data_IF_375009993654
#
_entry.id   IF_375009993654
#
_cell.length_a   1.000
_cell.length_b   1.000
_cell.length_c   1.000
_cell.angle_alpha   90.00
_cell.angle_beta   90.00
_cell.angle_gamma   90.00
#
_symmetry.space_group_name_H-M   'P 1'
#
loop_
_entity.id
_entity.type
_entity.pdbx_description
1 polymer ?
#
# COMPACT_ATOMS: atom_id res chain seq x y z
N UNK A 1 -16.41 -10.75 29.03
CA UNK A 1 -15.92 -11.68 27.52
C UNK A 1 -14.85 -11.24 26.68
N UNK A 2 -13.93 -11.87 27.20
CA UNK A 2 -12.66 -11.39 26.27
C UNK A 2 -12.58 -11.37 24.94
N UNK A 3 -12.21 -9.97 24.49
CA UNK A 3 -11.73 -9.35 23.02
C UNK A 3 -11.09 -10.94 22.35
N UNK A 4 -11.24 -11.76 21.52
CA UNK A 4 -10.80 -13.20 21.24
C UNK A 4 -9.31 -11.90 20.51
N UNK A 5 -8.20 -13.17 20.63
CA UNK A 5 -7.21 -13.26 20.19
C UNK A 5 -7.25 -12.13 18.87
N UNK A 6 -6.40 -11.24 18.38
CA UNK A 6 -6.99 -10.31 17.14
C UNK A 6 -6.47 -11.42 15.80
N UNK A 7 -7.48 -11.65 14.82
CA UNK A 7 -7.74 -12.63 14.07
C UNK A 7 -6.52 -12.36 12.91
N UNK A 8 -5.88 -11.23 13.20
CA UNK A 8 -4.32 -10.17 12.54
C UNK A 8 -3.94 -9.50 13.11
N UNK A 9 -2.41 -9.41 12.98
CA UNK A 9 -2.30 -7.66 13.44
C UNK A 9 -1.64 -7.66 11.70
N UNK A 10 -1.50 -5.67 11.80
CA UNK A 10 -0.75 -5.10 10.75
C UNK A 10 0.22 -3.80 11.63
N UNK A 11 1.03 -4.46 11.16
CA UNK A 11 2.21 -3.31 11.65
C UNK A 11 2.57 -2.36 10.37
N UNK A 12 1.90 -1.37 10.28
CA UNK A 12 2.11 -0.36 9.84
C UNK A 12 3.50 0.78 10.06
N UNK A 13 4.31 0.64 9.21
CA UNK A 13 5.64 1.41 9.48
C UNK A 13 5.51 3.40 8.72
N UNK A 14 5.67 4.32 9.44
CA UNK A 14 5.49 5.58 9.23
C UNK A 14 7.11 6.20 8.75
N UNK A 15 6.52 6.90 7.92
CA UNK A 15 7.76 8.10 7.11
C UNK A 15 7.44 9.41 7.21
N UNK A 16 8.28 10.15 7.12
CA UNK A 16 8.15 11.55 7.37
C UNK A 16 8.24 12.17 6.41
N UNK A 17 8.13 13.15 5.79
CA UNK A 17 8.68 14.37 5.24
C UNK A 17 9.02 15.50 5.89
N UNK A 18 10.27 15.99 5.51
CA UNK A 18 10.64 17.41 5.87
C UNK A 18 9.73 17.81 6.15
N UNK A 19 9.81 18.90 7.04
CA UNK A 19 9.16 20.25 7.39
C UNK A 19 7.40 19.59 7.15
N UNK A 20 7.11 18.91 7.53
CA UNK A 20 5.73 18.35 7.53
C UNK A 20 4.84 18.00 8.73
N UNK A 21 3.98 17.94 9.13
CA UNK A 21 3.43 17.21 10.57
C UNK A 21 2.90 16.50 10.53
N UNK A 22 3.34 15.50 9.22
CA UNK A 22 2.31 13.84 8.76
C UNK A 22 3.25 13.04 8.59
N UNK A 23 2.83 12.21 9.46
CA UNK A 23 3.13 10.49 9.73
C UNK A 23 2.34 9.74 8.61
N UNK A 24 3.35 9.58 7.60
CA UNK A 24 2.60 8.53 5.95
C UNK A 24 2.52 7.16 6.11
N UNK A 25 2.01 6.30 6.40
CA UNK A 25 2.12 4.69 5.72
C UNK A 25 3.32 5.02 5.35
N UNK A 26 4.31 3.82 5.20
CA UNK A 26 5.36 3.39 4.12
C UNK A 26 5.17 3.33 2.64
N UNK A 27 4.03 2.48 2.62
CA UNK A 27 3.45 2.06 1.69
C UNK A 27 2.94 3.55 0.63
N UNK A 28 2.30 4.13 1.02
CA UNK A 28 1.68 5.60 0.85
C UNK A 28 3.25 6.75 0.29
N UNK A 29 3.90 6.86 1.34
CA UNK A 29 4.92 7.68 1.00
C UNK A 29 6.12 7.46 0.51
N UNK A 30 6.08 6.35 0.27
CA UNK A 30 6.66 5.71 -0.97
C UNK A 30 5.95 5.93 -2.52
N UNK A 31 4.48 6.10 -2.50
CA UNK A 31 4.01 6.18 -3.62
C UNK A 31 4.22 8.01 -4.10
N UNK A 32 4.76 8.66 -3.20
CA UNK A 32 4.63 9.89 -3.29
C UNK A 32 6.14 10.60 -3.74
N UNK A 33 7.32 9.38 -3.58
CA UNK A 33 8.69 9.47 -3.74
C UNK A 33 8.94 8.90 -5.07
N UNK A 34 8.68 9.26 -5.99
CA UNK A 34 8.90 9.22 -7.85
C UNK A 34 10.55 8.32 -7.84
N UNK A 35 11.05 8.79 -6.80
CA UNK A 35 13.08 8.28 -7.21
C UNK A 35 13.59 7.71 -6.25
N UNK A 36 13.23 7.50 -4.87
CA UNK A 36 14.22 7.29 -3.70
C UNK A 36 15.40 6.01 -3.44
N UNK A 37 14.98 5.41 -4.25
CA UNK A 37 16.30 4.02 -4.76
C UNK A 37 15.98 3.47 -3.47
N UNK A 38 14.76 3.03 -2.46
CA UNK A 38 14.72 2.18 -1.38
C UNK A 38 13.88 1.42 -1.79
N UNK A 39 14.10 0.16 -3.02
CA UNK A 39 13.29 -0.72 -3.74
C UNK A 39 13.56 -1.89 -2.32
N UNK A 40 13.90 -2.18 -1.67
CA UNK A 40 14.05 -2.89 -0.51
C UNK A 40 13.52 -2.83 1.03
N UNK A 41 13.13 -1.36 0.95
CA UNK A 41 12.29 -1.25 2.62
C UNK A 41 10.98 -2.16 2.73
N UNK A 42 10.59 -3.28 3.66
CA UNK A 42 9.29 -3.34 4.08
C UNK A 42 8.55 -2.09 4.42
N UNK A 43 7.25 -2.03 3.75
CA UNK A 43 6.08 -0.83 3.67
C UNK A 43 5.26 -1.53 5.13
N UNK A 44 5.10 -2.61 5.66
CA UNK A 44 4.38 -2.91 6.52
C UNK A 44 4.24 -4.31 6.58
N UNK A 45 4.05 -4.85 7.89
CA UNK A 45 4.17 -6.45 8.40
C UNK A 45 2.90 -7.24 8.61
N UNK A 46 2.59 -7.72 8.37
CA UNK A 46 1.41 -8.38 8.45
C UNK A 46 1.58 -10.12 9.02
N UNK A 47 0.56 -10.35 9.95
CA UNK A 47 0.96 -11.52 11.13
C UNK A 47 -0.41 -12.19 10.87
N UNK A 48 -0.71 -12.91 10.19
CA UNK A 48 -1.90 -13.92 10.39
C UNK A 48 -1.65 -14.68 12.22
N UNK A 49 -2.99 -14.88 12.40
CA UNK A 49 -3.56 -16.01 13.55
C UNK A 49 -3.50 -17.28 13.32
N UNK A 50 -2.58 -18.21 13.61
CA UNK A 50 -2.92 -19.79 12.90
C UNK A 50 -3.62 -20.54 13.29
N UNK A 51 -3.90 -19.88 15.42
CA UNK A 51 -4.61 -20.61 16.02
C UNK A 51 -6.20 -20.13 15.11
N UNK A 52 -6.76 -19.72 14.87
CA UNK A 52 -7.95 -19.40 14.09
C UNK A 52 -8.02 -21.11 12.91
N UNK A 53 -9.26 -21.14 12.39
CA UNK A 53 -10.11 -22.40 12.07
C UNK A 53 -10.03 -21.46 10.93
N UNK A 54 -9.60 -20.96 9.91
CA UNK A 54 -9.55 -20.16 8.86
C UNK A 54 -10.57 -20.87 7.49
N UNK A 55 -11.31 -20.33 6.63
CA UNK A 55 -11.71 -20.63 5.42
C UNK A 55 -10.59 -20.01 4.43
N UNK A 56 -10.22 -20.87 3.84
CA UNK A 56 -9.67 -20.70 2.70
C UNK A 56 -10.11 -20.58 1.05
N UNK A 57 -11.20 -20.76 0.89
CA UNK A 57 -12.45 -20.74 -0.26
C UNK A 57 -12.24 -19.07 -0.65
N UNK A 58 -12.74 -19.40 -1.84
CA UNK A 58 -13.27 -18.06 -2.94
C UNK A 58 -14.70 -18.70 -3.15
N UNK A 59 -14.92 -19.53 -3.09
CA UNK A 59 -16.65 -19.61 -3.27
C UNK A 59 -17.34 -18.99 -2.21
N UNK A 60 -18.92 -19.03 -2.71
CA UNK A 60 -20.03 -17.81 -1.85
C UNK A 60 -20.34 -18.71 -0.81
N UNK A 61 -19.68 -20.08 -0.90
CA UNK A 61 -20.33 -21.06 0.59
C UNK A 61 -19.99 -20.47 1.85
N UNK A 62 -21.32 -20.04 2.31
CA UNK A 62 -20.87 -19.53 3.94
C UNK A 62 -20.22 -21.25 4.35
N UNK A 63 -19.39 -20.80 5.20
CA UNK A 63 -18.73 -21.71 5.97
C UNK A 63 -18.86 -21.67 7.46
N UNK A 64 -18.94 -22.59 8.58
CA UNK A 64 -19.20 -22.00 9.81
C UNK A 64 -16.98 -21.60 10.23
N UNK A 65 -16.79 -20.90 9.21
CA UNK A 65 -14.82 -19.92 9.72
C UNK A 65 -14.77 -18.86 9.58
N UNK A 66 -13.72 -18.43 9.98
CA UNK A 66 -13.53 -17.11 9.12
C UNK A 66 -12.88 -16.90 8.02
N UNK A 67 -12.93 -15.88 7.42
CA UNK A 67 -12.28 -16.18 5.92
C UNK A 67 -11.22 -15.80 5.63
N UNK A 68 -10.04 -16.35 5.48
CA UNK A 68 -8.99 -15.73 5.58
C UNK A 68 -8.77 -14.57 4.17
N UNK A 69 -9.05 -14.64 3.12
CA UNK A 69 -9.11 -13.26 2.02
C UNK A 69 -9.53 -12.14 2.53
N UNK A 70 -10.88 -12.14 3.49
CA UNK A 70 -11.31 -11.28 4.30
C UNK A 70 -9.91 -10.39 5.01
N UNK A 71 -9.85 -11.61 5.96
CA UNK A 71 -8.86 -10.94 7.30
C UNK A 71 -7.87 -10.35 6.07
N UNK A 72 -7.01 -11.19 5.40
CA UNK A 72 -5.83 -10.31 4.47
C UNK A 72 -6.11 -9.08 3.30
N UNK A 73 -7.42 -8.83 3.27
CA UNK A 73 -7.77 -8.18 2.58
C UNK A 73 -8.56 -6.63 3.57
N UNK A 74 -8.46 -6.84 5.06
CA UNK A 74 -8.79 -6.16 6.12
C UNK A 74 -7.03 -5.52 6.30
N UNK A 75 -6.14 -6.25 6.48
CA UNK A 75 -4.58 -5.99 7.19
C UNK A 75 -4.17 -5.01 6.00
N UNK A 76 -4.25 -5.77 4.36
CA UNK A 76 -3.73 -4.75 3.12
C UNK A 76 -4.46 -3.60 3.46
N UNK A 77 -5.67 -3.15 3.77
CA UNK A 77 -6.40 -1.72 3.86
C UNK A 77 -5.43 -1.36 5.29
N UNK A 78 -5.25 -1.62 6.44
CA UNK A 78 -4.35 -1.08 6.97
C UNK A 78 -3.18 -0.45 6.94
N UNK A 79 -2.44 -1.92 6.41
CA UNK A 79 -1.04 -1.54 5.79
C UNK A 79 -0.88 -0.10 4.57
N UNK A 80 -2.09 0.32 3.90
CA UNK A 80 -2.71 0.72 3.33
C UNK A 80 -2.22 2.47 4.04
N UNK A 81 -2.56 2.33 5.07
CA UNK A 81 -3.15 3.84 6.28
C UNK A 81 -4.38 3.55 5.83
N UNK A 82 -5.41 3.02 5.95
CA UNK A 82 -6.55 3.02 6.67
C UNK A 82 -6.24 2.71 8.35
N UNK A 83 -6.11 3.59 9.05
CA UNK A 83 -6.24 3.45 10.55
C UNK A 83 -6.12 4.79 11.03
N UNK A 84 -6.36 4.69 12.60
CA UNK A 84 -5.78 5.97 13.19
C UNK A 84 -4.56 5.57 14.18
N UNK A 85 -3.80 6.42 14.26
CA UNK A 85 -2.45 6.11 14.57
C UNK A 85 -2.90 6.57 16.60
N UNK A 86 -3.97 6.79 16.56
CA UNK A 86 -3.97 6.25 18.37
C UNK A 86 -4.40 5.38 18.84
N UNK A 87 -3.78 4.85 19.98
CA UNK A 87 -3.34 3.40 20.92
C UNK A 87 -3.60 3.75 21.91
N UNK A 88 -3.69 2.60 22.68
CA UNK A 88 -3.53 2.45 24.00
C UNK A 88 -2.30 2.07 24.54
N UNK A 89 -1.35 3.28 25.21
CA UNK A 89 0.09 2.69 25.62
C UNK A 89 -0.28 2.04 27.01
N UNK A 90 0.12 1.03 27.55
CA UNK A 90 -0.44 0.64 28.66
C UNK A 90 0.96 1.66 29.95
N UNK A 91 1.55 2.03 29.29
CA UNK A 91 2.22 2.96 30.74
C UNK A 91 1.61 4.30 30.42
N UNK A 92 1.10 4.99 29.41
CA UNK A 92 0.90 6.38 29.31
C UNK A 92 -0.78 6.73 28.83
N UNK A 93 -1.25 5.94 28.63
CA UNK A 93 -3.08 5.61 28.34
C UNK A 93 -3.09 5.88 26.77
N UNK A 94 -4.05 6.36 26.50
CA UNK A 94 -4.50 6.74 25.25
C UNK A 94 -3.64 8.02 24.71
N UNK A 95 -2.48 7.52 23.37
CA UNK A 95 -2.01 8.42 22.81
C UNK A 95 -1.58 8.12 21.42
N UNK A 96 -1.20 9.09 20.61
CA UNK A 96 -0.83 9.09 19.52
C UNK A 96 0.73 8.14 19.43
N UNK A 97 0.71 7.31 18.14
CA UNK A 97 1.58 6.90 18.35
C UNK A 97 3.13 7.67 17.82
N UNK A 98 2.99 8.68 16.95
CA UNK A 98 3.82 9.79 16.76
C UNK A 98 3.34 10.83 17.23
N UNK A 99 4.44 11.45 18.24
CA UNK A 99 4.04 12.60 19.14
C UNK A 99 4.69 14.33 17.29
N UNK A 100 3.51 14.97 17.90
CA UNK A 100 3.49 16.09 16.95
C UNK A 100 3.17 15.89 15.27
N UNK A 101 2.82 14.50 15.33
CA UNK A 101 2.41 14.32 13.40
C UNK A 101 1.57 13.46 14.20
N UNK A 102 0.43 13.43 12.75
CA UNK A 102 -0.63 13.06 12.86
C UNK A 102 -0.82 12.10 11.59
N UNK A 103 -1.48 11.02 11.20
CA UNK A 103 -1.31 10.24 9.82
C UNK A 103 -2.68 11.38 8.98
N UNK A 104 -2.31 10.66 7.57
CA UNK A 104 -3.35 11.01 6.82
C UNK A 104 -4.92 11.02 7.00
N UNK A 105 -4.64 9.79 7.44
CA UNK A 105 -6.29 9.33 8.18
C UNK A 105 -6.92 10.01 9.38
N UNK A 106 -5.97 10.13 10.03
CA UNK A 106 -6.16 11.02 11.50
C UNK A 106 -6.56 12.53 11.22
N UNK A 107 -6.57 13.38 9.79
CA UNK A 107 -6.74 14.25 9.93
C UNK A 107 -8.61 14.64 9.17
N UNK A 108 -9.04 13.52 9.11
CA UNK A 108 -10.12 13.09 8.59
C UNK A 108 -11.37 12.64 9.32
N UNK A 109 -10.07 12.72 10.50
CA UNK A 109 -11.77 11.67 11.96
C UNK A 109 -12.18 12.94 12.56
N UNK A 110 -13.30 13.24 12.75
CA UNK A 110 -14.26 14.12 13.40
C UNK A 110 -14.83 13.49 14.27
N UNK A 111 -15.50 14.40 15.76
CA UNK A 111 -16.38 13.62 16.75
C UNK A 111 -17.81 14.89 16.15
N UNK A 112 -18.55 14.25 16.63
CA UNK A 112 -20.56 14.74 16.50
C UNK A 112 -20.14 16.58 16.19
N UNK A 113 -19.64 16.76 17.05
CA UNK A 113 -19.00 18.69 17.36
C UNK A 113 -18.35 18.91 16.32
N UNK A 114 -18.20 18.09 15.22
CA UNK A 114 -17.01 18.64 13.83
C UNK A 114 -15.67 18.98 14.47
N UNK A 115 -15.14 18.84 15.78
CA UNK A 115 -13.63 18.61 16.34
C UNK A 115 -12.95 17.83 15.73
N UNK A 116 -11.87 18.15 15.30
CA UNK A 116 -10.82 17.47 14.64
C UNK A 116 -9.80 16.32 15.16
N UNK A 117 -9.64 15.16 15.13
CA UNK A 117 -8.56 14.37 15.63
C UNK A 117 -7.15 14.78 15.60
N UNK A 118 -7.32 15.67 14.89
CA UNK A 118 -5.75 16.53 14.61
C UNK A 118 -5.31 17.65 15.71
N UNK A 119 -6.66 18.13 15.83
CA UNK A 119 -6.97 19.33 17.18
C UNK A 119 -6.52 18.76 18.54
N UNK A 120 -6.44 17.44 18.98
CA UNK A 120 -6.29 17.20 19.94
C UNK A 120 -4.71 16.93 20.35
N UNK A 121 -4.33 17.38 22.02
CA UNK A 121 -3.03 17.71 22.08
C UNK A 121 -2.62 15.97 21.96
N UNK A 122 -1.23 16.40 21.08
CA UNK A 122 -0.31 15.48 20.67
C UNK A 122 0.83 15.71 21.36
N UNK A 123 1.40 15.51 22.36
CA UNK A 123 3.08 15.77 23.06
C UNK A 123 3.24 14.14 23.50
N UNK A 124 2.69 12.75 23.66
CA UNK A 124 3.06 11.17 23.91
C UNK A 124 2.33 11.44 25.53
N UNK A 125 1.92 12.56 25.55
CA UNK A 125 0.56 11.95 27.03
C UNK A 125 -0.58 11.93 26.46
N UNK A 126 -1.50 11.34 27.62
CA UNK A 126 -2.88 10.86 27.68
C UNK A 126 -3.80 12.27 27.45
N UNK A 127 -4.92 12.61 26.97
CA UNK A 127 -5.65 13.86 27.26
C UNK A 127 -6.99 13.79 27.97
N UNK A 128 -7.62 14.12 28.57
CA UNK A 128 -8.98 13.96 29.30
C UNK A 128 -9.98 14.14 27.93
N UNK A 129 -9.49 15.56 26.88
CA UNK A 129 -10.25 15.60 25.39
C UNK A 129 -10.24 14.42 24.27
N UNK A 130 -8.58 13.85 24.68
CA UNK A 130 -8.12 13.11 23.55
C UNK A 130 -9.12 11.87 24.29
N UNK A 131 -9.07 11.31 24.71
CA UNK A 131 -9.87 9.93 25.71
C UNK A 131 -10.96 10.55 25.41
N UNK A 132 -11.78 11.84 25.76
CA UNK A 132 -13.36 11.60 25.75
C UNK A 132 -13.60 11.63 23.90
N UNK A 133 -12.84 11.72 23.28
CA UNK A 133 -12.64 12.20 21.89
C UNK A 133 -13.03 11.13 21.69
N UNK A 134 -11.90 9.75 21.50
CA UNK A 134 -12.11 8.01 21.03
C UNK A 134 -12.77 7.46 21.70
N UNK A 135 -13.39 7.79 23.25
CA UNK A 135 -14.38 6.68 23.85
C UNK A 135 -16.02 7.51 23.65
N UNK A 136 -15.95 8.49 22.68
CA UNK A 136 -17.40 9.03 22.92
C UNK A 136 -18.77 8.36 22.06
N UNK A 137 -18.43 7.20 21.41
CA UNK A 137 -18.86 6.51 20.15
C UNK A 137 -19.78 7.22 19.51
N UNK A 138 -19.14 8.25 19.36
CA UNK A 138 -19.89 9.80 18.15
C UNK A 138 -18.87 10.21 17.35
N UNK A 139 -17.88 9.41 16.80
CA UNK A 139 -17.01 9.52 15.88
C UNK A 139 -16.90 9.36 14.19
N UNK A 140 -16.37 9.92 13.46
CA UNK A 140 -16.86 9.74 12.23
C UNK A 140 -15.75 9.96 11.33
N UNK A 141 -15.61 9.43 10.25
CA UNK A 141 -14.49 9.39 9.37
C UNK A 141 -15.17 10.56 8.23
N UNK A 142 -14.76 11.89 8.02
CA UNK A 142 -15.59 12.84 7.08
C UNK A 142 -14.76 12.30 5.61
N UNK A 143 -15.59 12.08 4.58
CA UNK A 143 -15.29 11.93 3.27
C UNK A 143 -15.75 13.08 2.97
N UNK A 144 -14.39 14.33 1.88
CA UNK A 144 -14.68 15.39 1.49
C UNK A 144 -15.97 15.45 0.10
N UNK A 145 -17.24 15.93 0.35
CA UNK A 145 -18.83 15.93 -0.69
C UNK A 145 -19.10 14.42 0.13
N UNK A 146 -19.17 13.90 0.85
CA UNK A 146 -19.66 12.82 0.87
C UNK A 146 -20.45 12.69 2.32
N UNK A 147 -21.28 11.94 2.86
CA UNK A 147 -21.73 11.61 3.98
C UNK A 147 -20.66 10.88 4.79
N UNK A 148 -20.73 11.17 6.34
CA UNK A 148 -19.19 10.73 7.10
C UNK A 148 -19.80 9.49 7.45
N UNK A 149 -18.90 8.62 7.52
CA UNK A 149 -18.91 7.14 8.01
C UNK A 149 -18.43 6.98 9.63
N UNK A 150 -19.31 6.46 10.22
CA UNK A 150 -19.00 6.35 11.65
C UNK A 150 -18.27 5.22 12.01
N UNK A 151 -17.13 5.62 12.71
CA UNK A 151 -16.15 5.00 12.88
C UNK A 151 -16.50 3.98 14.71
N UNK A 152 -15.81 3.17 14.64
CA UNK A 152 -15.97 2.51 15.97
C UNK A 152 -14.99 2.90 16.73
N UNK A 153 -15.94 3.47 17.92
CA UNK A 153 -15.26 4.04 19.37
C UNK A 153 -16.00 3.68 20.32
N UNK A 154 -15.51 2.78 20.81
CA UNK A 154 -16.02 1.55 22.49
C UNK A 154 -15.68 2.75 23.52
N UNK A 155 -16.79 2.61 24.43
CA UNK A 155 -16.85 3.74 25.67
C UNK A 155 -15.23 3.00 25.91
N UNK A 156 -14.81 2.00 26.39
CA UNK A 156 -13.99 1.44 26.71
C UNK A 156 -12.56 1.52 25.34
N UNK A 157 -11.47 2.76 25.53
CA UNK A 157 -10.65 2.57 24.59
C UNK A 157 -8.86 1.67 25.13
N UNK A 158 -9.33 0.11 24.10
CA UNK A 158 -8.57 -0.44 24.42
C UNK A 158 -7.51 -1.53 23.49
N UNK A 159 -6.09 -1.36 23.47
CA UNK A 159 -5.05 -1.77 22.72
C UNK A 159 -5.63 -0.99 21.19
N UNK A 160 -4.96 -1.62 20.06
CA UNK A 160 -4.27 -1.17 18.96
C UNK A 160 -5.63 -0.84 17.65
N UNK A 161 -5.64 -0.23 16.89
CA UNK A 161 -6.93 0.11 16.07
C UNK A 161 -8.59 0.84 16.25
N UNK A 162 -8.44 0.82 17.28
CA UNK A 162 -10.18 0.91 17.56
C UNK A 162 -10.78 1.88 16.50
N UNK A 163 -10.35 2.97 16.02
CA UNK A 163 -10.91 3.90 15.12
C UNK A 163 -10.11 3.64 13.43
N UNK A 164 -9.70 2.04 13.54
CA UNK A 164 -9.56 1.80 12.55
C UNK A 164 -10.55 1.19 11.88
N UNK A 165 -11.48 0.68 11.91
CA UNK A 165 -12.84 0.08 11.98
C UNK A 165 -14.20 1.25 11.86
N UNK A 166 -15.07 0.75 10.67
CA UNK A 166 -16.60 1.65 10.75
C UNK A 166 -17.36 0.69 11.48
N UNK A 167 -18.79 1.42 12.52
CA UNK A 167 -18.66 1.22 13.46
C UNK A 167 -20.63 0.40 12.19
N UNK A 168 -20.43 -0.45 11.55
CA UNK A 168 -21.20 -1.16 10.68
C UNK A 168 -21.47 -2.53 10.76
N UNK A 169 -21.62 -3.43 9.68
CA UNK A 169 -21.91 -4.93 9.87
C UNK A 169 -21.97 -4.60 7.73
N UNK A 170 -21.04 -6.19 7.92
CA UNK A 170 -21.12 -6.37 6.30
C UNK A 170 -20.03 -5.85 5.56
N UNK A 171 -19.26 -4.00 5.53
CA UNK A 171 -18.55 -3.71 5.50
C UNK A 171 -16.94 -4.60 5.33
N UNK A 172 -16.43 -4.39 4.01
CA UNK A 172 -14.88 -4.89 4.82
C UNK A 172 -14.02 -4.68 6.21
N UNK A 173 -14.07 -3.32 6.37
CA UNK A 173 -13.47 -2.80 7.23
C UNK A 173 -14.33 -2.48 8.38
N UNK A 174 -16.04 -3.67 8.86
CA UNK A 174 -16.80 -3.25 10.22
C UNK A 174 -16.05 -4.03 11.45
N UNK A 175 -15.93 -3.24 12.18
CA UNK A 175 -15.17 -3.65 13.63
C UNK A 175 -15.23 -5.10 13.95
N UNK A 176 -16.61 -5.73 13.57
CA UNK A 176 -16.64 -7.08 13.84
C UNK A 176 -17.10 -8.03 12.74
N UNK A 177 -15.72 -8.87 12.41
CA UNK A 177 -15.43 -10.10 11.21
C UNK A 177 -16.30 -11.05 12.25
N UNK A 178 -17.55 -11.66 11.26
CA UNK A 178 -18.08 -12.69 12.21
C UNK A 178 -17.49 -14.12 11.38
N UNK A 179 -18.14 -14.77 11.88
CA UNK A 179 -18.23 -16.18 11.21
C UNK A 179 -19.04 -16.39 10.14
N UNK A 180 -18.87 -16.54 9.24
CA UNK A 180 -19.23 -16.64 8.11
C UNK A 180 -19.24 -15.23 7.18
N UNK A 181 -18.46 -14.16 7.43
CA UNK A 181 -18.58 -13.19 6.43
C UNK A 181 -17.52 -13.28 5.64
N UNK A 182 -18.12 -13.34 4.46
CA UNK A 182 -16.85 -12.94 3.61
C UNK A 182 -16.96 -11.40 2.52
N UNK A 183 -15.90 -11.28 3.04
CA UNK A 183 -16.02 -9.62 2.11
C UNK A 183 -14.47 -10.34 0.89
N UNK A 184 -14.39 -10.61 -0.23
CA UNK A 184 -13.22 -10.85 -1.18
C UNK A 184 -12.98 -9.82 -1.86
N UNK A 185 -13.75 -8.62 -1.52
CA UNK A 185 -13.83 -7.69 -2.66
C UNK A 185 -13.10 -6.36 -2.06
N UNK A 186 -12.45 -5.09 -1.99
CA UNK A 186 -12.31 -3.63 -1.49
C UNK A 186 -13.75 -3.53 -1.78
N UNK A 187 -14.75 -2.56 -1.01
CA UNK A 187 -15.99 -2.08 -0.41
C UNK A 187 -15.86 -0.78 -1.56
N UNK A 188 -16.76 -0.27 -1.88
CA UNK A 188 -16.58 1.70 -2.20
C UNK A 188 -16.70 2.60 -0.82
N UNK A 189 -16.94 1.95 0.26
CA UNK A 189 -16.65 2.93 1.58
C UNK A 189 -15.22 3.02 1.97
N UNK A 190 -14.27 1.67 1.86
CA UNK A 190 -12.88 1.46 2.28
C UNK A 190 -11.81 2.18 1.13
N UNK A 191 -12.04 1.86 -0.11
CA UNK A 191 -11.80 2.75 -1.61
C UNK A 191 -11.79 4.28 -1.01
N UNK A 192 -13.47 5.08 -0.53
CA UNK A 192 -13.01 6.29 -0.51
C UNK A 192 -12.60 6.71 0.83
N UNK A 193 -12.42 6.35 1.87
CA UNK A 193 -11.36 6.16 2.57
C UNK A 193 -9.71 5.98 2.28
N UNK A 194 -9.23 5.23 1.56
CA UNK A 194 -8.25 4.89 0.90
C UNK A 194 -7.80 6.32 -0.29
N UNK A 195 -8.86 6.61 -0.69
CA UNK A 195 -8.46 7.83 -2.30
C UNK A 195 -8.49 8.91 -1.17
N UNK A 196 -8.95 9.17 0.02
CA UNK A 196 -9.15 10.86 0.99
C UNK A 196 -7.09 10.99 1.21
N UNK A 197 -7.03 9.51 1.81
CA UNK A 197 -5.65 9.49 2.35
C UNK A 197 -4.11 10.06 1.40
N UNK A 198 -5.18 10.13 0.40
CA UNK A 198 -3.94 10.07 -0.97
C UNK A 198 -3.79 9.24 -2.31
N UNK A 199 -4.14 7.79 -2.00
CA UNK A 199 -4.59 6.62 -2.82
C UNK A 199 -5.67 6.96 -4.09
N UNK A 200 -5.01 7.90 -4.91
CA UNK A 200 -5.76 7.58 -6.25
C UNK A 200 -5.81 6.58 -7.15
N UNK A 201 -7.45 6.23 -7.67
CA UNK A 201 -7.36 5.17 -8.25
C UNK A 201 -6.39 5.41 -9.52
N UNK A 202 -5.61 4.62 -9.93
CA UNK A 202 -4.54 4.79 -11.17
C UNK A 202 -5.73 4.99 -11.82
N UNK A 203 -5.00 6.61 -12.58
CA UNK A 203 -5.84 7.39 -13.56
C UNK A 203 -6.40 6.51 -14.45
N UNK A 204 -7.37 6.53 -14.79
CA UNK A 204 -8.34 5.45 -16.13
C UNK A 204 -8.20 6.41 -17.08
N UNK A 205 -6.47 6.21 -17.25
CA UNK A 205 -5.41 6.91 -18.15
C UNK A 205 -4.51 6.02 -19.22
N UNK A 206 -3.71 6.28 -19.93
CA UNK A 206 -2.75 5.51 -20.34
C UNK A 206 -1.78 5.05 -19.82
N UNK A 207 -1.41 3.60 -19.82
CA UNK A 207 -0.98 2.89 -19.10
C UNK A 207 0.09 1.94 -19.79
N UNK A 208 1.52 1.82 -19.39
CA UNK A 208 2.79 1.00 -19.86
C UNK A 208 2.61 -0.27 -19.17
N UNK A 209 2.03 -1.04 -20.04
CA UNK A 209 1.99 -3.16 -19.77
C UNK A 209 3.74 -3.23 -20.25
N UNK A 210 4.59 -3.85 -18.89
CA UNK A 210 5.45 -4.22 -19.89
C UNK A 210 5.49 -6.00 -19.41
N UNK A 211 5.95 -7.31 -20.45
CA UNK A 211 5.81 -8.16 -20.53
C UNK A 211 7.04 -8.40 -19.85
N UNK A 212 6.81 -9.63 -18.65
CA UNK A 212 7.93 -10.13 -17.89
C UNK A 212 8.75 -9.46 -17.03
N UNK A 213 8.13 -7.92 -16.99
CA UNK A 213 8.64 -6.78 -15.98
C UNK A 213 7.60 -6.59 -14.77
N UNK A 214 8.04 -6.85 -13.65
CA UNK A 214 6.96 -6.18 -12.82
C UNK A 214 6.66 -5.16 -12.17
N UNK A 215 5.60 -4.80 -11.29
CA UNK A 215 5.29 -3.55 -11.00
C UNK A 215 6.74 -2.76 -10.22
N UNK A 216 7.51 -3.58 -9.71
CA UNK A 216 9.25 -2.86 -9.52
C UNK A 216 9.98 -2.59 -10.24
N UNK A 217 9.85 -2.34 -11.52
CA UNK A 217 10.66 -2.42 -12.46
C UNK A 217 11.58 -2.93 -12.86
N UNK A 218 11.77 -4.40 -12.69
CA UNK A 218 13.11 -5.07 -12.14
C UNK A 218 13.18 -5.76 -13.58
N UNK A 219 14.30 -5.51 -14.07
CA UNK A 219 14.29 -6.34 -15.69
C UNK A 219 15.90 -6.53 -15.46
N UNK A 220 16.42 -7.74 -16.11
CA UNK A 220 17.40 -8.02 -16.59
C UNK A 220 18.21 -7.15 -17.38
N UNK A 221 19.33 -6.64 -17.44
CA UNK A 221 20.08 -6.17 -18.68
C UNK A 221 20.54 -6.85 -19.75
N UNK A 222 20.48 -7.99 -19.58
CA UNK A 222 20.66 -9.32 -20.76
C UNK A 222 19.72 -9.81 -21.61
N UNK A 223 18.90 -9.29 -21.47
CA UNK A 223 17.76 -10.09 -22.17
C UNK A 223 16.62 -8.33 -22.96
N UNK A 224 15.99 -8.78 -23.96
CA UNK A 224 14.50 -7.83 -24.65
C UNK A 224 13.62 -7.69 -23.84
N UNK A 225 12.72 -6.94 -23.66
CA UNK A 225 11.51 -6.46 -22.97
C UNK A 225 10.35 -5.86 -24.41
N UNK A 226 9.21 -6.32 -24.07
CA UNK A 226 8.04 -5.41 -25.18
C UNK A 226 7.30 -4.67 -23.79
N UNK A 227 6.80 -3.66 -24.49
CA UNK A 227 6.10 -2.91 -23.90
C UNK A 227 5.19 -2.14 -24.58
N UNK A 228 3.63 -2.58 -24.14
CA UNK A 228 2.67 -1.94 -25.06
C UNK A 228 1.88 -1.25 -24.01
N UNK A 229 0.78 -0.26 -24.94
CA UNK A 229 0.06 1.18 -24.16
C UNK A 229 -1.62 0.12 -24.13
N UNK A 230 -1.70 0.23 -23.05
CA UNK A 230 -2.92 0.12 -22.26
C UNK A 230 -4.14 1.25 -22.07
N UNK A 231 -4.82 1.30 -22.69
CA UNK A 231 -6.04 2.51 -22.20
C UNK A 231 -7.30 1.52 -21.67
N UNK A 232 -8.13 1.74 -20.06
CA UNK A 232 -9.54 0.88 -20.00
C UNK A 232 -10.71 1.50 -21.11
N UNK A 233 -10.64 2.85 -21.24
CA UNK A 233 -11.66 3.37 -22.31
C UNK A 233 -11.42 4.09 -22.91
N UNK A 234 -11.64 3.76 -24.53
CA UNK A 234 -11.53 4.76 -25.53
C UNK A 234 -10.38 4.16 -26.70
N UNK A 235 -9.81 5.63 -27.67
CA UNK A 235 -9.16 4.61 -28.79
C UNK A 235 -7.56 5.65 -28.57
N UNK A 236 -6.57 5.00 -28.66
CA UNK A 236 -5.22 5.08 -29.11
C UNK A 236 -4.84 5.98 -30.79
N UNK A 237 -4.88 6.78 -30.97
CA UNK A 237 -4.59 7.10 -32.36
C UNK A 237 -3.31 7.19 -32.98
N UNK A 238 -2.40 7.47 -31.54
CA UNK A 238 -0.73 7.75 -32.24
C UNK A 238 -0.05 7.51 -30.87
N UNK A 239 1.00 7.10 -31.40
CA UNK A 239 2.38 6.78 -29.93
C UNK A 239 3.18 7.37 -30.19
N UNK A 240 4.14 7.65 -29.09
CA UNK A 240 5.18 8.21 -29.18
C UNK A 240 6.34 7.84 -28.09
N UNK A 241 7.13 6.72 -28.23
CA UNK A 241 7.78 6.51 -27.24
C UNK A 241 9.15 6.96 -27.48
N UNK A 242 9.99 6.58 -26.00
CA UNK A 242 11.30 7.13 -25.55
C UNK A 242 12.28 5.78 -24.33
N UNK A 243 13.05 5.12 -24.50
CA UNK A 243 13.72 4.68 -24.03
C UNK A 243 15.13 5.56 -23.43
N UNK A 244 15.37 5.42 -22.06
CA UNK A 244 15.93 6.39 -21.94
C UNK A 244 16.83 5.86 -21.17
N UNK A 245 18.41 5.47 -20.56
CA UNK A 245 19.13 5.25 -19.33
C UNK A 245 20.10 6.64 -19.10
N UNK A 246 19.85 6.36 -17.54
CA UNK A 246 20.87 7.42 -16.73
C UNK A 246 22.35 7.06 -16.75
N UNK A 247 23.04 8.56 -17.30
CA UNK A 247 24.56 7.79 -17.90
C UNK A 247 25.06 8.09 -16.30
N UNK A 248 26.89 8.10 -15.91
CA UNK A 248 27.53 8.19 -15.24
C UNK A 248 27.43 9.82 -14.55
N UNK A 249 27.00 10.43 -16.04
CA UNK A 249 26.96 12.34 -15.21
C UNK A 249 25.76 12.54 -15.25
N UNK A 250 24.86 11.66 -14.82
CA UNK A 250 23.29 11.94 -14.06
C UNK A 250 22.39 12.61 -15.19
N UNK A 251 22.67 12.60 -16.70
CA UNK A 251 22.17 12.93 -17.54
C UNK A 251 21.04 11.48 -18.36
N UNK A 252 20.12 11.71 -18.65
CA UNK A 252 19.09 10.91 -19.22
C UNK A 252 19.61 10.51 -20.86
N UNK A 253 20.17 9.31 -21.45
CA UNK A 253 20.52 9.36 -22.50
C UNK A 253 19.62 8.39 -23.31
N UNK A 254 18.89 8.94 -24.33
CA UNK A 254 17.99 8.25 -25.50
C UNK A 254 18.67 6.96 -25.66
N UNK A 255 18.07 5.67 -25.77
CA UNK A 255 18.68 4.60 -26.20
C UNK A 255 17.59 4.16 -27.25
N UNK A 256 16.27 4.43 -28.04
CA UNK A 256 15.39 3.98 -28.66
C UNK A 256 14.12 4.90 -28.42
N UNK A 257 13.95 5.13 -29.94
CA UNK A 257 12.04 5.66 -30.35
C UNK A 257 11.68 4.22 -30.93
N UNK A 258 10.10 5.16 -30.68
CA UNK A 258 9.03 3.70 -31.33
C UNK A 258 7.77 4.83 -31.41
N UNK A 259 7.08 4.48 -32.45
CA UNK A 259 5.29 4.93 -32.92
C UNK A 259 4.78 4.29 -33.04
N UNK A 260 4.46 2.63 -32.38
CA UNK A 260 3.50 1.59 -32.68
C UNK A 260 2.71 1.61 -31.30
N UNK A 261 2.10 0.52 -31.74
CA UNK A 261 1.58 0.41 -30.17
C UNK A 261 2.07 -0.49 -29.06
N UNK A 262 3.05 -0.91 -29.75
CA UNK A 262 4.57 -2.12 -29.15
C UNK A 262 5.42 -1.31 -29.32
N UNK A 263 5.98 -1.51 -28.25
CA UNK A 263 7.97 -0.97 -28.29
C UNK A 263 8.65 -2.29 -27.65
N UNK A 264 9.48 -2.87 -28.61
CA UNK A 264 10.35 -3.29 -27.64
C UNK A 264 11.44 -2.46 -27.39
N UNK A 265 12.34 -3.08 -26.60
CA UNK A 265 13.21 -2.69 -26.27
C UNK A 265 14.33 -4.19 -26.12
N UNK A 266 15.96 -3.58 -26.66
CA UNK A 266 16.92 -5.18 -26.74
C UNK A 266 17.78 -5.00 -25.48
N UNK A 267 18.31 -5.89 -25.35
CA UNK A 267 19.42 -6.12 -24.40
C UNK A 267 20.22 -4.75 -24.63
N UNK A 268 20.44 -4.39 -23.17
CA UNK A 268 21.12 -3.12 -23.51
C UNK A 268 23.32 -3.42 -23.28
N UNK A 269 23.51 -2.90 -24.20
CA UNK A 269 25.23 -3.20 -24.39
C UNK A 269 26.37 -2.18 -24.22
N UNK A 270 26.98 -2.37 -23.53
CA UNK A 270 27.95 -1.59 -23.02
C UNK A 270 27.81 -0.86 -22.33
N UNK A 271 27.01 -1.99 -20.93
CA UNK A 271 26.68 -1.26 -19.65
C UNK A 271 27.70 -0.06 -18.78
N UNK A 272 29.23 -0.45 -19.09
CA UNK A 272 30.10 0.64 -18.01
C UNK A 272 29.80 2.00 -18.24
N UNK A 273 29.10 2.25 -18.97
CA UNK A 273 28.86 3.56 -19.41
C UNK A 273 27.71 3.98 -18.56
N UNK A 274 26.89 3.46 -18.09
CA UNK A 274 25.68 3.69 -17.76
C UNK A 274 26.08 3.67 -16.25
N UNK A 275 25.03 4.37 -15.32
CA UNK A 275 25.05 4.84 -13.65
C UNK A 275 24.30 3.83 -13.00
N UNK A 276 25.54 3.14 -12.37
CA UNK A 276 24.87 2.18 -11.23
C UNK A 276 24.32 2.49 -10.05
N UNK A 277 23.42 2.07 -9.40
CA UNK A 277 23.11 2.12 -8.14
C UNK A 277 23.90 1.79 -7.06
N UNK A 278 23.19 1.71 -6.00
CA UNK A 278 24.39 1.01 -4.84
C UNK A 278 23.64 -0.55 -5.02
N UNK A 279 22.87 -0.70 -5.56
CA UNK A 279 22.47 -2.89 -5.84
C UNK A 279 23.34 -3.33 -7.11
N UNK A 280 24.08 -2.31 -7.66
CA UNK A 280 24.75 -2.20 -9.09
C UNK A 280 23.81 -2.12 -10.58
N UNK A 281 21.98 -1.84 -10.37
CA UNK A 281 21.53 -1.48 -11.14
C UNK A 281 21.60 -0.68 -11.81
N UNK A 282 21.29 -0.75 -13.60
CA UNK A 282 21.03 0.47 -14.06
C UNK A 282 19.28 1.49 -13.87
N UNK A 283 19.36 2.59 -13.73
CA UNK A 283 18.37 3.33 -14.01
C UNK A 283 18.00 3.45 -15.08
N UNK A 284 16.35 3.45 -15.55
CA UNK A 284 16.06 3.55 -16.78
C UNK A 284 14.76 4.39 -17.02
N UNK A 285 14.17 5.03 -17.98
CA UNK A 285 12.48 5.20 -17.88
C UNK A 285 11.95 4.62 -19.41
N UNK A 286 10.71 4.42 -19.59
CA UNK A 286 10.11 4.30 -20.47
C UNK A 286 9.05 5.17 -20.20
N UNK A 287 9.04 6.21 -21.55
CA UNK A 287 8.06 7.51 -21.80
C UNK A 287 7.34 7.39 -23.21
N UNK A 288 5.66 7.35 -22.98
CA UNK A 288 4.66 7.33 -24.03
C UNK A 288 3.82 8.40 -23.73
N UNK A 289 4.19 9.22 -24.92
CA UNK A 289 3.01 9.91 -25.31
C UNK A 289 2.17 9.92 -26.47
N UNK A 290 0.69 9.77 -26.23
CA UNK A 290 -0.10 9.25 -27.11
C UNK A 290 -1.11 10.31 -27.16
N UNK A 291 -1.65 10.42 -28.23
CA UNK A 291 -3.09 10.78 -28.22
C UNK A 291 -4.21 9.56 -28.21
N UNK A 292 -5.05 10.22 -27.58
CA UNK A 292 -6.41 9.07 -26.56
C UNK A 292 -7.85 10.16 -27.15
N UNK A 293 -8.52 9.91 -27.94
CA UNK A 293 -9.45 10.17 -28.32
C UNK A 293 -9.04 11.43 -28.74
N UNK A 294 -8.31 11.99 -29.02
CA UNK A 294 -7.89 13.37 -29.81
C UNK A 294 -7.03 14.24 -28.70
N UNK A 295 -7.12 13.65 -27.57
CA UNK A 295 -6.22 14.42 -26.54
C UNK A 295 -5.01 13.78 -25.83
N UNK A 296 -3.85 14.68 -25.77
CA UNK A 296 -2.33 14.31 -25.94
C UNK A 296 -2.46 14.08 -24.08
N UNK A 297 -1.58 12.46 -23.90
CA UNK A 297 -1.74 11.96 -22.62
C UNK A 297 -0.02 11.34 -22.35
N UNK A 298 0.22 11.54 -20.99
CA UNK A 298 2.04 10.73 -21.39
C UNK A 298 1.80 10.01 -20.35
N UNK A 299 3.13 8.85 -20.50
CA UNK A 299 2.87 8.24 -18.88
C UNK A 299 4.67 7.27 -18.86
N UNK A 300 5.09 7.80 -17.49
CA UNK A 300 6.40 7.27 -17.46
C UNK A 300 6.33 5.76 -17.08
N UNK A 301 7.34 4.87 -17.17
CA UNK A 301 7.29 3.64 -16.43
C UNK A 301 9.12 3.53 -16.32
N UNK A 302 9.00 3.63 -14.90
CA UNK A 302 10.94 3.55 -14.65
C UNK A 302 11.56 1.94 -14.58
N UNK A 303 12.03 1.54 -15.31
CA UNK A 303 13.02 0.41 -14.97
C UNK A 303 14.72 0.28 -13.86
N UNK A 304 14.40 -0.53 -14.04
CA UNK A 304 15.94 -0.91 -13.09
C UNK A 304 16.76 -2.36 -13.66
N UNK A 305 17.25 -2.12 -14.56
CA UNK A 305 18.01 -3.44 -15.41
C UNK A 305 19.23 -3.83 -14.47
N UNK A 306 18.88 -4.92 -13.89
CA UNK A 306 20.42 -5.49 -13.15
C UNK A 306 21.34 -6.07 -13.82
N UNK A 307 22.10 -5.87 -13.73
CA UNK A 307 23.20 -6.10 -14.70
C UNK A 307 23.99 -8.14 -13.95
N UNK A 308 23.12 -8.45 -12.34
CA UNK A 308 23.30 -9.96 -11.91
C UNK A 308 22.79 -10.11 -12.37
N UNK A 309 22.79 -12.26 -12.65
CA UNK A 309 21.99 -13.00 -13.13
C UNK A 309 20.65 -13.13 -11.95
N UNK A 310 19.65 -12.74 -12.68
CA UNK A 310 18.15 -12.60 -12.27
C UNK A 310 17.27 -13.66 -11.59
N UNK A 311 18.04 -15.08 -12.00
CA UNK A 311 17.83 -16.42 -11.25
C UNK A 311 18.09 -16.63 -10.33
N UNK A 312 17.82 -16.43 -9.17
CA UNK A 312 17.45 -17.13 -7.66
C UNK A 312 15.85 -17.82 -8.44
N UNK A 313 16.31 -19.43 -8.83
CA UNK A 313 15.11 -20.25 -8.61
C UNK A 313 15.29 -20.27 -7.05
N UNK A 314 14.59 -20.11 -6.24
CA UNK A 314 14.07 -20.74 -4.90
C UNK A 314 13.26 -21.72 -4.87
N UNK A 315 14.15 -22.65 -4.93
CA UNK A 315 13.58 -23.91 -4.49
C UNK A 315 13.16 -24.40 -3.18
N UNK A 316 12.12 -24.30 -2.01
CA UNK A 316 12.16 -25.04 -1.45
C UNK A 316 12.03 -26.25 -0.75
N UNK A 317 13.07 -26.44 -0.53
CA UNK A 317 13.77 -28.40 -0.25
C UNK A 317 12.60 -29.08 1.02
N UNK A 318 12.76 -27.98 1.91
CA UNK A 318 11.85 -28.49 3.29
C UNK A 318 11.29 -27.41 3.90
N UNK A 319 10.26 -27.68 4.64
CA UNK A 319 9.46 -26.71 5.62
C UNK A 319 9.71 -27.58 7.22
N UNK A 320 10.62 -27.27 8.06
CA UNK A 320 10.34 -27.65 9.33
C UNK A 320 10.59 -27.07 10.50
N UNK A 321 9.13 -27.42 11.29
CA UNK A 321 9.01 -26.30 12.89
C UNK A 321 9.83 -26.46 13.55
N UNK A 322 9.89 -25.07 13.94
CA UNK A 322 10.75 -24.75 15.26
C UNK A 322 10.68 -25.33 16.42
N UNK A 323 11.16 -26.95 17.45
CA UNK A 323 10.38 -27.32 18.16
C UNK A 323 10.41 -26.05 19.53
N UNK A 324 9.19 -26.36 20.08
CA UNK A 324 8.84 -25.32 20.68
C UNK A 324 8.53 -23.82 20.21
N UNK A 325 8.20 -23.29 19.07
CA UNK A 325 7.83 -22.11 18.72
C UNK A 325 7.17 -22.26 17.47
N UNK A 326 6.47 -21.37 17.12
CA UNK A 326 5.47 -20.81 15.86
C UNK A 326 6.21 -20.57 14.73
N UNK A 327 7.23 -20.86 14.48
CA UNK A 327 7.77 -20.55 13.33
C UNK A 327 8.92 -22.08 12.84
N UNK A 328 8.81 -21.54 11.18
CA UNK A 328 9.53 -22.83 10.50
C UNK A 328 10.59 -22.21 10.19
N UNK A 329 11.56 -23.31 9.68
CA UNK A 329 13.21 -22.76 8.99
C UNK A 329 12.56 -23.75 7.83
N UNK A 330 12.84 -22.54 6.67
CA UNK A 330 12.73 -23.11 5.55
C UNK A 330 13.95 -23.44 4.77
N UNK A 331 14.55 -24.38 4.03
CA UNK A 331 15.48 -24.41 3.40
C UNK A 331 15.36 -23.85 2.12
N UNK A 332 16.50 -23.10 1.79
CA UNK A 332 16.21 -22.72 0.02
C UNK A 332 17.09 -23.00 -0.57
N UNK A 333 17.14 -23.66 -1.64
CA UNK A 333 18.85 -23.78 -2.76
C UNK A 333 18.57 -22.98 -3.81
#
# INVERSE_FOLDING_TARGET
MGVGAEDFEAQVLYSFLPGESKAYPQSLFMNFLTDDGRVNSVDAIIKINDDVDWDYSFSDEVINKKNLTTAMLRAIAMSLGFGSTVFDNSAKGVVFFTKRCFSPFDNYVINSNNVRLNEMPNNGRTSQELVSFVTGNNVYYKIPNNESLKLYASPEFRGYNYLSYFDTTGDLMSYNMRIGDKNQQVDRKTQEVLETIGWKEPEKGLRIVADGIDNTGMASATRGYNFRAEIPSGNITKYSWKYELLNNEMDYVLIKKGESSEFAIDKVDALAKYRKNVNGDIKGKISLNAIVDGKEMSKVFHVYLSTKPTFISVKVDSITPIPGTRYYNLDIT
#
